data_IF_376863330719
#
_entry.id   IF_376863330719
#
_cell.length_a   1.000
_cell.length_b   1.000
_cell.length_c   1.000
_cell.angle_alpha   90.00
_cell.angle_beta   90.00
_cell.angle_gamma   90.00
#
_symmetry.space_group_name_H-M   'P 1'
#
loop_
_entity.id
_entity.type
_entity.pdbx_description
1 polymer ?
#
# COMPACT_ATOMS: atom_id res chain seq x y z
N UNK A 1 -12.81 7.86 5.93
CA UNK A 1 -11.27 7.41 6.31
C UNK A 1 -11.23 6.56 7.49
N UNK A 2 -12.54 6.61 8.45
CA UNK A 2 -12.82 6.15 9.93
C UNK A 2 -12.84 5.15 10.51
N UNK A 3 -13.08 4.15 9.27
CA UNK A 3 -12.99 2.92 9.50
C UNK A 3 -12.30 1.90 9.01
N UNK A 4 -11.05 2.32 8.75
CA UNK A 4 -9.78 1.43 8.64
C UNK A 4 -9.26 0.97 9.24
N UNK A 5 -9.24 -0.46 9.56
CA UNK A 5 -8.40 -1.32 10.71
C UNK A 5 -7.02 -1.46 9.99
N UNK A 6 -6.61 -0.70 10.85
CA UNK A 6 -4.71 -1.38 10.56
C UNK A 6 -3.95 -2.04 11.02
N UNK A 7 -2.84 -2.83 10.29
CA UNK A 7 -2.39 -3.24 10.82
C UNK A 7 -2.37 -3.88 12.76
N UNK A 8 -2.77 -4.76 13.70
CA UNK A 8 -2.78 -4.60 14.65
C UNK A 8 -1.55 -4.09 15.76
N UNK A 9 -0.33 -4.51 15.24
CA UNK A 9 0.69 -3.81 15.47
C UNK A 9 0.88 -2.58 15.16
N UNK A 10 0.08 -1.25 14.42
CA UNK A 10 0.04 -0.24 14.74
C UNK A 10 -1.04 0.53 15.06
N UNK A 11 -1.78 -0.42 15.56
CA UNK A 11 -3.22 -0.11 16.49
C UNK A 11 -2.45 0.03 17.64
N UNK A 12 -1.74 -0.98 18.11
CA UNK A 12 -1.02 -0.93 19.46
C UNK A 12 0.10 0.07 19.54
N UNK A 13 1.06 0.62 18.16
CA UNK A 13 1.78 1.95 18.64
C UNK A 13 1.24 2.86 19.40
N UNK A 14 2.08 3.15 20.08
CA UNK A 14 2.36 4.87 20.65
C UNK A 14 1.76 5.67 19.56
N UNK A 15 2.72 5.69 18.63
CA UNK A 15 2.47 6.66 17.22
C UNK A 15 1.13 6.50 16.05
N UNK A 16 -0.02 5.53 16.84
CA UNK A 16 -1.27 5.14 15.93
C UNK A 16 -1.55 6.34 15.34
N UNK A 17 -2.15 7.43 16.38
CA UNK A 17 -2.73 8.18 16.36
C UNK A 17 -1.75 9.63 15.23
N UNK A 18 -0.60 9.88 15.51
CA UNK A 18 0.11 10.54 14.34
C UNK A 18 0.16 9.51 12.85
N UNK A 19 -0.02 8.57 13.08
CA UNK A 19 0.32 7.76 11.48
C UNK A 19 -1.45 7.77 11.36
N UNK A 20 -2.59 7.78 11.53
CA UNK A 20 -3.83 8.17 11.43
C UNK A 20 -3.62 9.44 11.12
N UNK A 21 -3.35 10.66 11.33
CA UNK A 21 -2.92 12.02 11.18
C UNK A 21 -2.96 12.15 9.76
N UNK A 22 -1.46 11.36 9.76
CA UNK A 22 -0.76 11.72 8.31
C UNK A 22 -1.47 10.95 7.07
N UNK A 23 -1.90 9.84 7.14
CA UNK A 23 -3.10 9.08 6.40
C UNK A 23 -4.35 10.14 5.86
N UNK A 24 -5.03 10.80 6.83
CA UNK A 24 -6.17 11.89 6.80
C UNK A 24 -5.77 12.97 6.40
N UNK A 25 -4.52 13.76 6.68
CA UNK A 25 -3.97 15.14 6.87
C UNK A 25 -4.40 15.50 4.92
N UNK A 26 -4.36 14.57 4.36
CA UNK A 26 -4.41 15.02 2.50
C UNK A 26 -4.91 13.63 2.06
N UNK A 27 -6.28 13.47 1.35
CA UNK A 27 -6.37 12.67 0.53
C UNK A 27 -6.51 13.24 -1.10
N UNK A 28 -6.56 12.34 -1.78
CA UNK A 28 -7.08 12.51 -3.48
C UNK A 28 -7.54 11.41 -3.91
N UNK A 29 -8.39 11.49 -5.19
CA UNK A 29 -8.65 10.76 -6.13
C UNK A 29 -7.38 10.32 -7.13
N UNK A 30 -7.25 9.20 -7.35
CA UNK A 30 -6.75 8.56 -8.22
C UNK A 30 -6.31 9.49 -9.70
N UNK A 31 -7.66 9.17 -10.05
CA UNK A 31 -7.92 9.90 -11.47
C UNK A 31 -9.05 11.00 -11.29
N UNK A 32 -9.38 11.76 -12.29
CA UNK A 32 -10.46 12.83 -12.19
C UNK A 32 -11.87 12.20 -11.95
N UNK A 33 -12.14 11.20 -12.01
CA UNK A 33 -14.08 10.63 -12.03
C UNK A 33 -13.91 9.69 -11.55
N UNK A 34 -12.61 9.49 -10.48
CA UNK A 34 -12.62 8.10 -9.87
C UNK A 34 -13.42 8.38 -8.31
N UNK A 35 -13.70 6.82 -7.99
CA UNK A 35 -14.51 6.91 -6.73
C UNK A 35 -13.72 6.90 -5.35
N UNK A 36 -12.66 6.08 -5.72
CA UNK A 36 -11.77 6.19 -4.37
C UNK A 36 -10.90 7.45 -4.10
N UNK A 37 -10.74 7.48 -2.80
CA UNK A 37 -9.54 8.84 -2.13
C UNK A 37 -9.01 7.07 -1.49
N UNK A 38 -7.76 7.90 -1.57
CA UNK A 38 -6.60 7.40 -0.96
C UNK A 38 -6.16 8.41 -0.56
N UNK A 39 -5.04 8.06 0.49
CA UNK A 39 -4.10 9.20 0.99
C UNK A 39 -3.09 9.53 0.33
N UNK A 40 -2.12 10.85 0.31
CA UNK A 40 -1.06 11.32 -0.23
C UNK A 40 -0.01 11.52 0.60
N UNK A 41 0.98 10.72 0.28
CA UNK A 41 2.20 10.97 1.34
C UNK A 41 3.66 11.32 0.60
N UNK A 42 4.42 12.18 1.49
CA UNK A 42 5.33 12.45 0.94
C UNK A 42 6.69 11.88 1.04
N UNK A 43 7.76 11.20 -0.21
CA UNK A 43 8.48 10.47 0.35
C UNK A 43 9.80 10.99 0.66
N UNK A 44 9.58 10.75 2.64
CA UNK A 44 10.49 11.32 3.43
C UNK A 44 11.75 10.34 3.50
N UNK A 45 12.93 10.49 4.01
CA UNK A 45 13.92 9.96 4.10
C UNK A 45 13.76 8.38 4.82
N UNK A 46 12.55 8.86 5.98
CA UNK A 46 12.57 7.37 6.84
C UNK A 46 11.97 6.44 5.77
N UNK A 47 11.08 7.34 5.21
CA UNK A 47 9.95 6.49 4.02
C UNK A 47 11.05 5.66 3.40
N UNK A 48 11.65 5.93 2.82
CA UNK A 48 12.83 6.08 1.68
C UNK A 48 13.51 4.42 2.05
N UNK A 49 14.13 4.88 3.42
CA UNK A 49 14.99 3.77 4.27
C UNK A 49 14.22 2.89 4.37
N UNK A 50 12.92 2.64 4.84
CA UNK A 50 11.87 1.62 4.96
C UNK A 50 11.90 0.85 3.99
N UNK A 51 11.14 1.41 2.45
CA UNK A 51 10.96 0.78 1.70
C UNK A 51 12.20 0.21 1.19
N UNK A 52 13.44 0.72 1.19
CA UNK A 52 14.85 -0.33 1.13
C UNK A 52 15.12 -1.43 2.04
N UNK A 53 14.82 -1.55 3.14
CA UNK A 53 14.95 -2.82 4.06
C UNK A 53 13.93 -3.40 3.69
N UNK A 54 12.64 -3.30 3.44
CA UNK A 54 11.61 -4.35 2.97
C UNK A 54 11.54 -4.72 1.55
N UNK A 55 11.89 -3.97 0.64
CA UNK A 55 12.99 -4.57 -0.15
C UNK A 55 14.08 -5.86 -0.55
N UNK A 56 14.53 -5.79 0.68
CA UNK A 56 15.97 -6.09 0.72
C UNK A 56 15.27 -7.48 1.25
N UNK A 57 13.98 -7.86 2.16
CA UNK A 57 13.15 -9.17 2.77
C UNK A 57 12.50 -9.42 1.49
N UNK A 58 12.77 -8.94 0.89
CA UNK A 58 11.91 -9.85 -0.41
C UNK A 58 10.29 -9.70 -0.36
N UNK A 59 9.69 -8.33 0.75
CA UNK A 59 8.62 -8.34 0.82
C UNK A 59 8.23 -7.18 -0.11
N UNK A 60 8.05 -6.76 -0.80
CA UNK A 60 7.52 -5.74 -2.18
C UNK A 60 7.70 -6.41 -3.64
N UNK A 61 6.46 -6.37 -3.96
CA UNK A 61 6.10 -6.44 -5.55
C UNK A 61 6.08 -5.08 -6.05
N UNK A 62 6.75 -5.10 -7.26
CA UNK A 62 7.38 -3.92 -7.99
C UNK A 62 5.85 -3.44 -9.64
N UNK A 63 5.01 -3.50 -9.91
CA UNK A 63 4.78 -3.04 -10.97
C UNK A 63 2.89 -3.78 -10.63
N UNK A 64 2.05 -3.00 -11.42
CA UNK A 64 0.74 -3.18 -11.34
C UNK A 64 0.31 -5.12 -11.53
N UNK A 65 1.47 -5.35 -12.71
CA UNK A 65 0.86 -6.94 -13.01
C UNK A 65 1.35 -7.78 -11.54
N UNK A 66 2.34 -7.61 -10.89
CA UNK A 66 3.21 -8.16 -9.52
C UNK A 66 2.12 -7.99 -8.79
N UNK A 67 1.75 -7.09 -8.26
CA UNK A 67 0.75 -6.67 -7.67
C UNK A 67 -0.94 -7.43 -7.11
N UNK A 68 -1.30 -7.22 -8.74
CA UNK A 68 -2.26 -7.91 -8.65
C UNK A 68 -2.17 -9.51 -8.53
N UNK A 69 -1.74 -9.97 -9.39
CA UNK A 69 -1.16 -11.34 -9.27
C UNK A 69 -1.02 -11.99 -7.49
N UNK A 70 -0.09 -11.01 -6.35
CA UNK A 70 0.16 -11.28 -5.21
C UNK A 70 -1.14 -10.91 -4.34
N UNK A 71 -2.01 -10.19 -4.89
CA UNK A 71 -3.18 -9.98 -4.17
C UNK A 71 -4.32 -11.11 -4.61
N UNK A 72 -4.34 -11.27 -5.56
CA UNK A 72 -5.00 -12.76 -6.39
C UNK A 72 -4.94 -14.27 -5.50
N UNK A 73 -3.56 -14.40 -5.39
CA UNK A 73 -2.73 -15.27 -5.00
C UNK A 73 -3.41 -15.43 -3.03
N UNK A 74 -3.54 -13.95 -2.42
CA UNK A 74 -3.95 -14.26 -1.37
C UNK A 74 -5.49 -14.17 -0.71
N UNK A 75 -5.86 -13.64 -1.85
CA UNK A 75 -7.26 -13.59 -2.03
C UNK A 75 -7.76 -15.48 -2.17
N UNK A 76 -7.53 -15.38 -2.67
CA UNK A 76 -7.35 -17.55 -3.53
C UNK A 76 -6.97 -18.05 -1.74
N UNK A 77 -6.27 -18.13 -1.35
CA UNK A 77 -5.49 -18.64 0.07
C UNK A 77 -6.43 -18.24 1.14
N UNK A 78 -6.59 -16.98 1.33
CA UNK A 78 -8.61 -16.72 2.17
C UNK A 78 -9.85 -17.56 2.24
N UNK A 79 -9.52 -17.64 0.63
CA UNK A 79 -11.17 -18.23 0.90
C UNK A 79 -10.89 -19.60 0.54
N UNK A 80 -9.91 -20.53 0.59
CA UNK A 80 -9.70 -21.59 0.19
C UNK A 80 -9.50 -21.95 2.35
N UNK A 81 -8.99 -21.44 3.10
CA UNK A 81 -8.84 -21.29 4.40
C UNK A 81 -10.32 -20.85 5.19
N UNK A 82 -10.63 -20.00 4.67
CA UNK A 82 -12.28 -19.52 5.08
C UNK A 82 -13.12 -21.10 5.23
N UNK A 83 -13.14 -21.59 3.92
CA UNK A 83 -14.30 -22.22 3.52
C UNK A 83 -14.22 -23.42 4.74
N UNK A 84 -12.45 -23.61 5.54
CA UNK A 84 -12.52 -25.32 5.60
C UNK A 84 -12.16 -24.73 7.41
N UNK A 85 -12.29 -23.32 8.20
CA UNK A 85 -11.82 -23.16 9.40
C UNK A 85 -13.80 -22.41 9.56
N UNK A 86 -14.66 -21.61 9.19
CA UNK A 86 -15.98 -21.31 9.04
C UNK A 86 -15.50 -19.92 9.76
N UNK A 87 -14.24 -19.36 10.08
CA UNK A 87 -13.92 -17.99 10.77
C UNK A 87 -13.68 -17.29 9.42
N UNK A 88 -14.71 -16.08 9.27
CA UNK A 88 -14.36 -14.47 8.95
C UNK A 88 -13.52 -14.24 10.00
N UNK A 89 -11.91 -13.67 9.43
CA UNK A 89 -10.91 -13.25 9.96
C UNK A 89 -11.23 -11.82 10.20
N UNK A 90 -11.16 -10.68 11.11
CA UNK A 90 -12.19 -9.86 10.99
C UNK A 90 -11.18 -8.95 10.05
N UNK A 91 -11.83 -8.20 9.03
CA UNK A 91 -10.78 -7.60 8.09
C UNK A 91 -10.08 -6.28 8.37
N UNK A 92 -8.78 -6.14 8.05
CA UNK A 92 -8.06 -5.69 8.93
C UNK A 92 -6.68 -5.38 7.31
N UNK A 93 -6.09 -4.44 7.34
CA UNK A 93 -5.33 -3.83 6.47
C UNK A 93 -3.84 -4.85 6.69
N UNK A 94 -3.79 -5.37 5.80
CA UNK A 94 -2.40 -6.74 5.70
C UNK A 94 -1.38 -6.67 4.30
N UNK A 95 -1.84 -5.42 3.61
CA UNK A 95 -1.01 -5.24 2.46
C UNK A 95 -1.15 -3.56 2.45
N UNK A 96 0.14 -2.80 1.40
CA UNK A 96 -0.24 -1.34 1.14
C UNK A 96 0.38 -1.37 -0.11
N UNK A 97 -0.58 -0.82 -0.82
CA UNK A 97 0.24 0.03 -1.96
C UNK A 97 0.44 0.92 -2.40
N UNK A 98 1.51 1.32 -2.75
CA UNK A 98 2.10 2.83 -3.21
C UNK A 98 1.92 3.15 -4.67
N UNK A 99 1.23 3.98 -4.77
CA UNK A 99 1.65 4.90 -6.36
C UNK A 99 2.24 6.24 -6.87
N UNK A 100 2.90 6.17 -7.36
CA UNK A 100 3.64 7.25 -8.02
C UNK A 100 2.80 8.50 -8.79
N UNK A 101 3.28 9.57 -8.65
CA UNK A 101 2.10 10.42 -9.10
C UNK A 101 2.31 11.27 -10.25
N UNK A 102 2.60 10.14 -11.16
CA UNK A 102 2.94 10.67 -12.58
C UNK A 102 3.29 9.66 -13.78
N UNK A 103 1.60 8.94 -13.29
CA UNK A 103 1.08 7.92 -13.85
C UNK A 103 -0.06 7.86 -14.52
N UNK A 104 -0.49 7.66 -16.03
CA UNK A 104 -1.14 7.93 -16.61
C UNK A 104 -2.72 7.60 -16.10
N UNK A 105 -3.73 8.16 -16.83
CA UNK A 105 -5.24 8.30 -16.16
C UNK A 105 -5.54 6.94 -16.57
N UNK A 106 -5.47 6.21 -17.55
CA UNK A 106 -5.60 4.85 -17.71
C UNK A 106 -4.80 4.09 -16.43
N UNK A 107 -3.74 3.98 -16.18
CA UNK A 107 -2.52 3.01 -15.11
C UNK A 107 -3.50 3.32 -14.03
N UNK A 108 -3.95 4.88 -13.72
CA UNK A 108 -4.79 4.62 -12.39
C UNK A 108 -6.27 4.30 -12.54
N UNK A 109 -6.83 3.95 -13.40
CA UNK A 109 -8.04 3.56 -13.25
C UNK A 109 -8.17 1.96 -12.86
N UNK A 110 -6.88 1.66 -13.70
CA UNK A 110 -6.58 0.03 -13.02
C UNK A 110 -5.97 -0.33 -12.15
N UNK A 111 -5.48 1.02 -11.38
CA UNK A 111 -4.80 0.92 -10.20
C UNK A 111 -6.28 0.95 -8.77
N UNK A 112 -6.99 1.68 -9.17
CA UNK A 112 -8.20 2.04 -8.28
C UNK A 112 -9.32 1.13 -8.10
N UNK A 113 -9.70 0.30 -9.73
CA UNK A 113 -10.32 -0.88 -9.78
C UNK A 113 -9.69 -2.55 -8.99
N UNK A 114 -8.09 -2.58 -8.89
CA UNK A 114 -7.46 -3.61 -7.78
C UNK A 114 -7.52 -2.94 -6.69
N UNK A 115 -7.34 -1.86 -5.58
CA UNK A 115 -8.21 -1.80 -4.75
C UNK A 115 -9.51 -1.71 -4.67
N UNK A 116 -10.15 -1.45 -5.26
CA UNK A 116 -11.39 -1.67 -5.09
C UNK A 116 -11.81 -3.12 -4.53
N UNK A 117 -11.29 -4.12 -5.69
CA UNK A 117 -11.88 -5.48 -5.48
C UNK A 117 -10.90 -6.04 -4.07
N UNK A 118 -9.88 -5.22 -3.43
CA UNK A 118 -9.48 -5.69 -2.38
C UNK A 118 -9.60 -5.07 -1.06
N UNK A 119 -10.72 -3.74 -0.92
CA UNK A 119 -10.29 -2.85 -0.04
C UNK A 119 -10.55 -3.05 1.16
N UNK A 120 -10.81 -4.25 1.78
CA UNK A 120 -10.68 -4.34 2.79
C UNK A 120 -9.37 -5.14 3.65
N UNK A 121 -8.28 -5.48 2.90
CA UNK A 121 -7.51 -5.77 3.75
C UNK A 121 -6.20 -4.86 2.81
N UNK A 122 -6.43 -3.90 1.76
CA UNK A 122 -5.00 -3.01 0.60
C UNK A 122 -5.58 -1.70 0.93
N UNK A 123 -4.53 -1.49 1.83
CA UNK A 123 -4.79 0.26 1.53
C UNK A 123 -3.56 0.95 0.43
N UNK A 124 -4.48 1.20 -0.28
CA UNK A 124 -3.50 2.16 -1.15
C UNK A 124 -3.37 3.67 -1.17
N UNK A 125 -1.82 4.40 -1.20
CA UNK A 125 -1.72 5.66 -0.96
C UNK A 125 -1.19 5.87 -2.33
N UNK A 126 -1.10 7.36 -2.59
CA UNK A 126 -0.10 8.22 -3.68
C UNK A 126 0.97 8.61 -2.81
N UNK A 127 2.16 8.65 -3.62
CA UNK A 127 3.42 8.67 -3.00
C UNK A 127 3.68 10.76 -3.85
N UNK A 128 3.93 11.11 -3.85
CA UNK A 128 4.60 12.24 -4.18
C UNK A 128 5.89 12.43 -4.74
N UNK A 129 5.92 11.52 -5.60
CA UNK A 129 7.04 11.18 -6.41
C UNK A 129 6.86 10.63 -7.91
N UNK A 130 7.77 11.24 -8.95
CA UNK A 130 7.42 10.12 -10.18
C UNK A 130 8.34 9.07 -10.21
N UNK A 131 8.05 8.13 -11.15
CA UNK A 131 7.96 6.90 -11.33
C UNK A 131 9.28 6.17 -11.27
N UNK A 132 10.35 7.23 -11.99
CA UNK A 132 11.92 7.65 -11.85
C UNK A 132 12.51 7.67 -10.44
N UNK A 133 12.17 8.60 -9.35
CA UNK A 133 12.64 8.46 -8.49
C UNK A 133 12.41 7.55 -7.37
N UNK A 134 11.09 6.80 -7.97
CA UNK A 134 10.00 5.63 -7.14
C UNK A 134 11.47 4.56 -7.15
N UNK A 135 11.51 4.38 -8.69
CA UNK A 135 12.40 3.25 -9.70
C UNK A 135 13.81 3.12 -8.67
N UNK A 136 14.24 4.45 -8.13
CA UNK A 136 15.63 4.75 -7.49
C UNK A 136 16.49 3.95 -6.35
N UNK A 137 14.58 4.55 -5.81
CA UNK A 137 14.43 3.73 -3.98
C UNK A 137 14.35 1.95 -4.51
N UNK A 138 13.65 1.32 -5.22
CA UNK A 138 13.21 -0.05 -5.76
C UNK A 138 14.30 -0.71 -6.36
N UNK A 139 15.25 -0.08 -7.02
CA UNK A 139 16.05 -0.97 -8.00
C UNK A 139 17.70 -0.32 -7.93
N UNK A 140 17.65 0.83 -7.00
CA UNK A 140 19.33 1.09 -7.07
C UNK A 140 19.55 1.32 -8.50
N UNK A 141 18.86 1.82 -9.50
CA UNK A 141 19.23 2.28 -11.00
C UNK A 141 18.08 3.17 -11.45
N UNK A 142 18.05 3.39 -12.75
CA UNK A 142 17.06 4.55 -13.39
C UNK A 142 16.13 3.60 -14.33
N UNK A 143 15.34 2.92 -13.23
CA UNK A 143 14.20 2.24 -14.19
C UNK A 143 12.77 2.76 -13.41
N UNK A 144 11.67 3.46 -14.35
CA UNK A 144 10.69 4.20 -13.87
C UNK A 144 9.80 2.54 -13.37
N UNK A 145 9.31 2.91 -11.71
CA UNK A 145 8.45 2.15 -11.31
C UNK A 145 7.40 3.08 -10.87
N UNK A 146 6.16 2.60 -11.32
CA UNK A 146 5.03 3.49 -10.69
C UNK A 146 3.95 2.68 -9.71
N UNK A 147 4.38 2.13 -9.35
CA UNK A 147 3.60 1.08 -8.41
C UNK A 147 4.23 -0.02 -7.54
N UNK A 148 4.14 0.00 -6.29
CA UNK A 148 5.11 -0.53 -5.70
C UNK A 148 3.78 -1.71 -4.35
N UNK A 149 3.93 -2.95 -4.11
CA UNK A 149 2.96 -3.27 -3.28
C UNK A 149 3.87 -4.06 -2.37
N UNK A 150 3.36 -3.68 -0.62
CA UNK A 150 4.28 -4.54 0.46
C UNK A 150 2.95 -5.47 0.58
N UNK A 151 3.01 -6.57 1.01
CA UNK A 151 2.65 -7.85 0.67
C UNK A 151 2.85 -9.08 1.89
N UNK A 152 3.25 -8.09 2.79
CA UNK A 152 3.41 -8.65 3.99
C UNK A 152 2.61 -7.79 5.40
N UNK A 153 2.18 -8.63 5.99
CA UNK A 153 1.36 -7.45 7.32
C UNK A 153 2.96 -6.80 7.64
N UNK A 154 4.00 -7.66 7.90
CA UNK A 154 5.40 -6.57 9.29
C UNK A 154 5.77 -5.58 7.78
N UNK A 155 6.10 -5.69 6.82
CA UNK A 155 6.05 -4.66 6.18
C UNK A 155 5.28 -3.44 5.69
N UNK A 156 3.74 -4.31 6.34
CA UNK A 156 3.04 -3.11 5.88
C UNK A 156 3.27 -1.95 7.71
N UNK A 157 2.90 -2.68 8.13
CA UNK A 157 3.21 -2.25 10.05
C UNK A 157 4.44 -1.24 9.79
N UNK A 158 5.89 -2.17 9.48
CA UNK A 158 7.14 -1.18 9.16
C UNK A 158 7.43 0.42 8.18
N UNK A 159 6.68 -0.16 7.11
CA UNK A 159 6.41 1.40 6.34
C UNK A 159 5.69 2.29 7.19
N UNK A 160 4.03 1.95 7.78
CA UNK A 160 3.57 2.73 8.19
C UNK A 160 3.68 3.29 9.35
N UNK A 161 5.00 2.82 10.19
CA UNK A 161 5.55 3.45 11.13
C UNK A 161 6.73 4.48 10.95
N UNK A 162 7.31 4.31 9.65
CA UNK A 162 7.75 5.48 9.07
C UNK A 162 7.27 6.87 8.72
N UNK A 163 5.87 6.79 8.43
CA UNK A 163 5.12 8.15 8.52
C UNK A 163 4.70 8.98 10.13
N UNK A 164 5.55 8.58 10.74
CA UNK A 164 5.26 9.33 12.52
C UNK A 164 6.99 9.14 12.67
N UNK A 165 8.16 9.16 12.17
CA UNK A 165 9.34 9.39 12.32
C UNK A 165 9.73 10.88 12.09
#
# INVERSE_FOLDING_TARGET
MQDLRLPRQIELDARCAAIRGVLAARTRRLWRDGALEVPVLALTDALGAELRAVLGRGQLRRGLEAAVGALEAEHQGLVAVGRQTGRQSGERISRLCLVASDGAERFYRQVERCLATHATRVLGCLLEVDSGTLGKVVYRRDTAVKLILADHKDAVSAVLRSLAR
#
